data_IF_058856125799
#
_entry.id   IF_058856125799
#
_cell.length_a   1.000
_cell.length_b   1.000
_cell.length_c   1.000
_cell.angle_alpha   90.00
_cell.angle_beta   90.00
_cell.angle_gamma   90.00
#
_symmetry.space_group_name_H-M   'P 1'
#
loop_
_entity.id
_entity.type
_entity.pdbx_description
1 polymer ?
#
# COMPACT_ATOMS: atom_id res chain seq x y z
N UNK A 1 -18.79 6.10 -11.22
CA UNK A 1 -18.61 7.42 -11.10
C UNK A 1 -17.62 7.40 -11.28
N UNK A 2 -16.92 7.99 -12.17
CA UNK A 2 -15.16 8.20 -12.12
C UNK A 2 -14.93 9.23 -12.05
N UNK A 3 -13.81 10.07 -11.13
CA UNK A 3 -13.32 10.60 -11.10
C UNK A 3 -12.44 11.43 -11.67
N UNK A 4 -12.08 12.32 -12.73
CA UNK A 4 -11.55 12.45 -14.22
C UNK A 4 -9.79 13.07 -13.22
N UNK A 5 -8.86 12.20 -12.87
CA UNK A 5 -7.30 12.50 -13.26
C UNK A 5 -6.59 13.24 -12.44
N UNK A 6 -6.49 13.12 -11.33
CA UNK A 6 -5.46 13.21 -10.18
C UNK A 6 -4.31 12.29 -10.33
N UNK A 7 -3.48 12.47 -11.14
CA UNK A 7 -2.50 11.16 -11.37
C UNK A 7 -1.63 11.09 -9.92
N UNK A 8 -1.29 9.85 -9.38
CA UNK A 8 -0.43 9.82 -8.12
C UNK A 8 0.45 9.38 -8.23
N UNK A 9 1.70 11.03 -7.78
CA UNK A 9 2.98 10.87 -7.90
C UNK A 9 3.13 9.66 -7.05
N UNK A 10 4.59 8.84 -7.68
CA UNK A 10 5.12 7.43 -6.98
C UNK A 10 7.06 8.18 -6.92
N UNK A 11 7.45 8.98 -6.22
CA UNK A 11 8.82 8.97 -5.90
C UNK A 11 9.42 7.70 -6.15
N UNK A 12 10.78 7.86 -6.68
CA UNK A 12 11.67 6.30 -6.57
C UNK A 12 11.61 6.27 -4.85
N UNK A 13 12.19 5.17 -4.41
CA UNK A 13 12.50 4.75 -3.39
C UNK A 13 13.44 3.64 -3.25
N UNK A 14 14.25 3.52 -2.17
CA UNK A 14 14.91 2.25 -1.81
C UNK A 14 14.05 1.00 -1.92
N UNK A 15 13.77 0.30 -3.06
CA UNK A 15 13.39 -1.05 -2.92
C UNK A 15 14.27 -2.18 -3.60
N UNK A 16 14.48 -3.12 -3.38
CA UNK A 16 15.66 -4.36 -3.56
C UNK A 16 16.05 -4.09 -4.94
N UNK A 17 15.49 -3.83 -6.15
CA UNK A 17 16.03 -3.13 -7.23
C UNK A 17 15.21 -1.35 -7.34
N UNK A 18 15.58 -0.37 -6.88
CA UNK A 18 14.95 0.82 -7.28
C UNK A 18 14.13 0.88 -8.80
N UNK A 19 12.97 1.59 -8.96
CA UNK A 19 12.94 2.15 -10.15
C UNK A 19 13.78 3.58 -10.74
N UNK A 20 14.07 2.93 -11.64
CA UNK A 20 15.62 4.49 -12.40
C UNK A 20 15.19 5.59 -12.54
N UNK A 21 13.59 5.89 -12.22
CA UNK A 21 12.29 7.17 -12.75
C UNK A 21 11.11 7.27 -11.92
N UNK A 22 10.19 8.34 -11.56
CA UNK A 22 9.36 8.58 -11.33
C UNK A 22 7.97 8.26 -12.07
N UNK A 23 7.33 7.64 -11.94
CA UNK A 23 6.17 7.27 -12.23
C UNK A 23 4.92 8.25 -12.10
N UNK A 24 4.00 8.96 -13.10
CA UNK A 24 2.83 9.29 -12.49
C UNK A 24 1.91 7.73 -12.88
N UNK A 25 1.17 7.44 -11.76
CA UNK A 25 -0.08 6.53 -12.48
C UNK A 25 -1.54 6.95 -12.26
N UNK A 26 -2.51 6.11 -13.07
CA UNK A 26 -3.61 6.63 -12.56
C UNK A 26 -3.97 5.94 -11.56
N UNK A 27 -5.08 6.45 -10.67
CA UNK A 27 -5.72 5.82 -9.20
C UNK A 27 -5.87 4.02 -9.13
N UNK A 28 -6.32 3.78 -9.88
CA UNK A 28 -6.81 2.41 -10.22
C UNK A 28 -5.64 1.35 -10.73
N UNK A 29 -4.09 2.33 -11.12
CA UNK A 29 -2.78 1.43 -11.50
C UNK A 29 -2.48 0.69 -10.81
N UNK A 30 -2.15 -0.56 -10.27
CA UNK A 30 -1.47 -1.28 -9.97
C UNK A 30 -0.57 -1.33 -9.64
N UNK A 31 0.49 -0.64 -8.27
CA UNK A 31 1.92 -0.48 -7.75
C UNK A 31 2.82 -2.23 -7.42
N UNK A 32 3.13 -3.05 -8.01
CA UNK A 32 3.72 -4.05 -7.25
C UNK A 32 4.79 -3.40 -6.15
N UNK A 33 4.23 -3.63 -4.99
CA UNK A 33 5.81 -3.93 -4.04
C UNK A 33 5.72 -4.78 -3.52
N UNK A 34 7.60 -5.15 -3.47
CA UNK A 34 7.89 -6.47 -2.88
C UNK A 34 8.20 -5.96 -1.54
N UNK A 35 7.64 -6.33 -0.37
CA UNK A 35 8.19 -6.33 0.85
C UNK A 35 8.69 -7.19 1.96
N UNK A 36 9.89 -6.93 2.16
CA UNK A 36 10.67 -8.16 3.08
C UNK A 36 10.36 -7.78 4.35
N UNK A 37 9.22 -8.52 5.32
CA UNK A 37 8.90 -8.07 6.76
C UNK A 37 8.91 -9.31 7.55
N UNK A 38 9.36 -9.25 8.87
CA UNK A 38 9.72 -10.20 10.15
C UNK A 38 8.58 -10.74 9.95
N UNK A 39 8.53 -12.33 10.21
CA UNK A 39 7.39 -13.18 10.75
C UNK A 39 6.89 -12.73 11.54
N UNK A 40 6.94 -11.84 12.71
CA UNK A 40 5.89 -11.44 13.75
C UNK A 40 4.84 -10.29 12.99
N UNK A 41 5.33 -9.93 11.76
CA UNK A 41 4.57 -8.86 11.20
C UNK A 41 3.62 -9.77 10.32
N UNK A 42 4.05 -10.91 9.61
CA UNK A 42 3.77 -11.65 8.44
C UNK A 42 2.49 -12.34 8.98
N UNK A 43 2.73 -13.29 10.05
CA UNK A 43 1.63 -13.85 10.44
C UNK A 43 0.70 -13.84 10.99
N UNK A 44 0.51 -12.61 11.75
CA UNK A 44 -0.70 -12.08 11.98
C UNK A 44 -1.63 -11.24 10.79
N UNK A 45 -0.83 -11.08 9.94
CA UNK A 45 -1.48 -10.51 8.90
C UNK A 45 -2.36 -11.41 7.93
N UNK A 46 -1.45 -12.37 7.52
CA UNK A 46 -2.10 -14.10 7.02
C UNK A 46 -3.25 -14.37 7.63
N UNK A 47 -3.38 -14.78 9.07
CA UNK A 47 -4.00 -14.89 9.58
C UNK A 47 -5.78 -14.19 9.60
N UNK A 48 -5.48 -12.75 9.49
CA UNK A 48 -6.41 -12.15 9.31
C UNK A 48 -7.03 -12.05 7.99
N UNK A 49 -6.54 -12.77 6.93
CA UNK A 49 -6.81 -12.54 5.23
C UNK A 49 -7.23 -13.59 4.87
N UNK A 50 -7.09 -15.15 5.64
CA UNK A 50 -7.56 -16.67 6.26
C UNK A 50 -9.09 -16.51 6.63
N UNK A 51 -8.94 -15.64 7.74
CA UNK A 51 -10.37 -15.14 8.85
C UNK A 51 -11.06 -14.47 8.05
N UNK A 52 -10.90 -13.76 7.02
CA UNK A 52 -11.29 -12.54 6.03
C UNK A 52 -12.18 -13.44 4.91
N UNK A 53 -11.46 -14.82 4.54
CA UNK A 53 -11.59 -14.86 2.97
C UNK A 53 -10.98 -13.99 1.93
N UNK A 54 -10.12 -13.60 2.19
CA UNK A 54 -9.63 -12.14 1.17
C UNK A 54 -8.02 -11.97 1.32
N UNK A 55 -7.83 -12.13 -0.26
CA UNK A 55 -6.34 -11.92 -0.69
C UNK A 55 -5.22 -11.01 0.35
N UNK A 56 -4.07 -11.69 0.58
CA UNK A 56 -3.40 -10.58 1.27
C UNK A 56 -3.21 -9.81 1.23
N UNK A 57 -3.17 -9.28 -0.07
CA UNK A 57 -2.77 -8.08 -0.75
C UNK A 57 -4.10 -6.70 -0.35
N UNK A 58 -4.99 -7.20 -0.94
CA UNK A 58 -6.28 -6.22 -0.26
C UNK A 58 -6.04 -6.04 1.25
N UNK A 59 -6.31 -7.46 2.45
CA UNK A 59 -5.93 -6.97 3.82
C UNK A 59 -5.16 -5.70 4.08
N UNK A 60 -3.87 -6.26 3.44
CA UNK A 60 -2.49 -5.53 3.72
C UNK A 60 -2.77 -4.16 2.85
N UNK A 61 -3.64 -3.74 1.87
CA UNK A 61 -3.77 -2.73 1.59
C UNK A 61 -4.91 -2.06 2.38
N UNK A 62 -5.72 -2.55 2.69
CA UNK A 62 -7.07 -1.69 4.09
C UNK A 62 -5.84 -1.28 5.15
N UNK A 63 -5.49 -2.46 5.56
CA UNK A 63 -4.34 -2.03 7.03
C UNK A 63 -3.59 -1.05 6.78
N UNK A 64 -2.36 -0.73 5.41
CA UNK A 64 -1.51 0.40 5.14
C UNK A 64 -2.91 1.57 5.28
N UNK A 65 -3.67 1.70 4.34
CA UNK A 65 -4.62 2.58 4.22
C UNK A 65 -4.87 3.42 5.29
N UNK A 66 -5.31 2.16 6.36
CA UNK A 66 -6.21 3.17 7.42
C UNK A 66 -5.10 3.70 8.15
N UNK A 67 -3.54 3.20 8.75
CA UNK A 67 -2.43 3.26 9.10
C UNK A 67 -1.63 4.99 8.78
N UNK A 68 -1.88 5.16 7.13
CA UNK A 68 -1.50 6.37 6.78
C UNK A 68 -2.56 7.25 6.91
N UNK A 69 -4.03 6.85 6.76
CA UNK A 69 -5.08 8.04 7.08
C UNK A 69 -5.07 8.40 8.67
N UNK A 70 -4.41 7.48 9.82
CA UNK A 70 -4.40 7.88 11.20
C UNK A 70 -3.43 8.56 11.03
N UNK A 71 -2.12 8.78 10.71
CA UNK A 71 -0.83 9.19 10.50
C UNK A 71 -0.44 10.50 9.98
N UNK A 72 -1.88 11.28 9.17
CA UNK A 72 -2.26 12.03 8.28
C UNK A 72 -3.35 13.29 9.34
N UNK A 73 -4.16 12.14 10.33
CA UNK A 73 -5.16 12.99 10.82
C UNK A 73 -4.34 13.21 12.07
N UNK A 74 -3.41 12.94 12.57
CA UNK A 74 -2.25 13.29 13.42
C UNK A 74 -1.79 14.51 13.31
N UNK A 75 -1.31 14.30 11.74
CA UNK A 75 0.20 15.91 11.67
C UNK A 75 -1.21 17.06 11.12
N UNK A 76 -2.38 16.90 11.47
CA UNK A 76 -3.22 17.62 11.37
C UNK A 76 -4.28 18.42 12.53
N UNK A 77 -3.32 17.93 13.86
CA UNK A 77 -4.21 18.00 14.86
C UNK A 77 -3.09 19.01 15.98
#
# INVERSE_FOLDING_TARGET
MNDPGIAVHVAPARSGRPPSRSRDLKPHELVRVEIRMPAAVAGPLFARARAAERPVSAVASDLLAAALADAAGDAMA
#
